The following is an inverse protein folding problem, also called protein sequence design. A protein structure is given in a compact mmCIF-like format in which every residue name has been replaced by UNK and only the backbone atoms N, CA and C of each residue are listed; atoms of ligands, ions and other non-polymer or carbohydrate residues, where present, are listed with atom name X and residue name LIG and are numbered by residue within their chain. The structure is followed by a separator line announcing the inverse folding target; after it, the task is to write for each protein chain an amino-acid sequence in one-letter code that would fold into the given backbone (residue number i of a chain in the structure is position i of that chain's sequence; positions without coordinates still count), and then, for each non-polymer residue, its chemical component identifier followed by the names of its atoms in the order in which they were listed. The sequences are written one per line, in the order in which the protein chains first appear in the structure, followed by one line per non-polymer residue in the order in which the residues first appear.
data_IF_016363526065
#
_entry.id   IF_016363526065
#
_cell.length_a   1.000
_cell.length_b   1.000
_cell.length_c   1.000
_cell.angle_alpha   90.00
_cell.angle_beta   90.00
_cell.angle_gamma   90.00
#
_symmetry.space_group_name_H-M   'P 1'
#
loop_
_entity.id
_entity.type
_entity.pdbx_description
1 polymer ?
#
# COMPACT_ATOMS: atom_id res chain seq x y z
N UNK A 1 0.04 7.78 -9.49
CA UNK A 1 -0.73 7.38 -10.11
C UNK A 1 -1.16 6.40 -8.31
N UNK A 2 -1.78 6.16 -7.72
CA UNK A 2 -2.31 4.98 -6.63
C UNK A 2 -2.97 4.28 -7.16
N UNK A 3 -2.26 2.75 -7.52
CA UNK A 3 -3.17 1.98 -7.84
C UNK A 3 -3.86 1.54 -5.73
N UNK A 4 -4.95 0.91 -6.31
CA UNK A 4 -5.49 0.37 -5.63
C UNK A 4 -6.36 -0.58 -5.74
N UNK A 5 -5.66 -2.11 -5.38
CA UNK A 5 -5.70 -3.06 -6.07
C UNK A 5 -7.20 -3.27 -5.18
N UNK A 6 -8.25 -3.32 -5.95
CA UNK A 6 -9.34 -4.48 -5.58
C UNK A 6 -9.38 -5.88 -5.83
N UNK A 7 -10.08 -6.02 -4.41
CA UNK A 7 -9.68 -7.53 -4.34
C UNK A 7 -10.92 -7.71 -5.02
N UNK A 8 -10.77 -8.93 -6.29
CA UNK A 8 -12.28 -9.64 -6.51
C UNK A 8 -13.53 -9.29 -6.24
N UNK A 9 -13.70 -9.72 -5.04
CA UNK A 9 -15.24 -9.65 -4.35
C UNK A 9 -15.32 -7.78 -3.87
N UNK A 10 -14.44 -7.11 -4.48
CA UNK A 10 -14.95 -5.88 -4.57
C UNK A 10 -15.36 -4.98 -5.58
N UNK A 11 -15.16 -5.94 -6.62
CA UNK A 11 -15.21 -5.31 -8.22
C UNK A 11 -16.79 -5.53 -7.77
N UNK A 12 -17.91 -4.54 -7.99
CA UNK A 12 -18.73 -3.87 -8.14
C UNK A 12 -19.32 -4.50 -9.89
N UNK A 13 -20.41 -5.07 -10.15
CA UNK A 13 -20.68 -5.60 -11.61
C UNK A 13 -20.45 -4.45 -12.62
N UNK A 14 -20.21 -4.99 -13.67
CA UNK A 14 -19.70 -3.98 -14.83
C UNK A 14 -20.90 -3.20 -15.29
N UNK A 15 -21.14 -2.06 -14.55
CA UNK A 15 -22.41 -1.33 -15.69
C UNK A 15 -22.08 -0.47 -16.90
N UNK A 16 -20.95 -0.85 -17.15
CA UNK A 16 -20.63 -0.66 -18.68
C UNK A 16 -20.41 1.14 -18.62
N UNK A 17 -19.67 1.43 -17.12
CA UNK A 17 -19.43 2.75 -16.89
C UNK A 17 -17.93 2.65 -16.42
N UNK A 18 -16.79 3.64 -16.92
CA UNK A 18 -15.70 4.02 -16.49
C UNK A 18 -15.80 5.39 -15.67
N UNK A 19 -15.39 5.37 -14.59
CA UNK A 19 -15.02 6.77 -13.99
C UNK A 19 -13.47 7.07 -14.09
N UNK A 20 -12.89 8.32 -14.05
CA UNK A 20 -11.97 8.44 -14.04
C UNK A 20 -11.52 9.85 -13.14
N UNK A 21 -10.98 9.74 -12.03
CA UNK A 21 -11.08 11.15 -11.30
C UNK A 21 -9.48 11.14 -11.37
N UNK A 22 -9.61 13.04 -11.06
CA UNK A 22 -7.72 13.28 -11.39
C UNK A 22 -7.89 14.70 -10.04
N UNK A 23 -6.91 14.60 -9.98
CA UNK A 23 -6.67 15.72 -8.58
C UNK A 23 -5.91 17.08 -9.06
N UNK A 24 -6.08 17.96 -8.73
CA UNK A 24 -5.38 19.59 -9.29
C UNK A 24 -5.42 20.25 -8.36
N UNK A 25 -4.40 20.94 -7.97
CA UNK A 25 -4.37 22.23 -6.66
C UNK A 25 -5.07 23.23 -7.06
N UNK A 26 -5.79 23.58 -6.30
CA UNK A 26 -6.85 24.87 -6.34
C UNK A 26 -6.41 25.97 -7.21
N UNK A 27 -5.51 26.13 -7.27
CA UNK A 27 -4.63 27.28 -7.84
C UNK A 27 -4.51 27.58 -9.36
N UNK A 28 -4.62 25.69 -9.66
CA UNK A 28 -4.85 25.64 -11.45
C UNK A 28 -6.08 26.34 -12.09
N UNK A 29 -5.76 26.74 -13.20
CA UNK A 29 -6.45 26.97 -14.02
C UNK A 29 -7.49 26.06 -14.36
N UNK A 30 -8.27 25.61 -14.05
CA UNK A 30 -9.82 24.86 -14.03
C UNK A 30 -10.74 24.95 -15.78
N UNK A 31 -10.28 26.05 -16.30
CA UNK A 31 -11.00 26.52 -17.60
C UNK A 31 -9.95 25.54 -18.91
N UNK A 32 -8.32 25.98 -18.58
CA UNK A 32 -7.33 25.24 -19.00
C UNK A 32 -7.64 23.82 -19.19
N UNK A 33 -7.30 23.43 -18.22
CA UNK A 33 -7.46 21.99 -18.07
C UNK A 33 -8.78 21.06 -18.58
N UNK A 34 -10.01 21.55 -18.59
CA UNK A 34 -10.91 20.88 -18.83
C UNK A 34 -10.52 21.50 -20.67
N UNK A 35 -10.33 22.55 -21.00
CA UNK A 35 -10.08 22.40 -22.40
C UNK A 35 -9.39 21.10 -22.69
N UNK A 36 -8.09 20.72 -22.17
CA UNK A 36 -7.15 19.99 -22.40
C UNK A 36 -7.64 18.18 -22.48
N UNK A 37 -8.82 18.23 -21.36
CA UNK A 37 -9.30 17.11 -21.30
C UNK A 37 -10.05 16.99 -22.71
N UNK A 38 -10.79 17.69 -22.80
CA UNK A 38 -12.16 17.72 -23.98
C UNK A 38 -11.77 17.73 -25.37
N UNK A 39 -10.15 18.30 -25.44
CA UNK A 39 -9.93 17.60 -26.61
C UNK A 39 -9.02 16.69 -26.57
N UNK A 40 -8.73 15.96 -25.49
CA UNK A 40 -8.53 14.55 -25.68
C UNK A 40 -9.46 13.47 -25.49
N UNK A 41 -10.83 13.51 -25.10
CA UNK A 41 -11.84 12.89 -25.46
C UNK A 41 -12.07 13.07 -26.56
N UNK A 42 -12.52 14.15 -27.04
CA UNK A 42 -12.60 13.90 -28.89
C UNK A 42 -11.61 13.23 -29.84
N UNK A 43 -10.60 13.37 -29.36
CA UNK A 43 -9.19 12.64 -30.13
C UNK A 43 -9.37 11.12 -29.88
N UNK A 44 -10.15 10.78 -28.83
CA UNK A 44 -10.47 9.20 -28.01
C UNK A 44 -11.47 8.67 -28.83
N UNK A 45 -12.47 10.00 -28.86
CA UNK A 45 -13.70 9.15 -30.13
C UNK A 45 -13.46 8.41 -31.31
N UNK A 46 -12.27 9.45 -32.28
CA UNK A 46 -12.05 8.52 -32.95
C UNK A 46 -11.39 7.09 -33.59
N UNK A 47 -11.01 6.53 -31.84
CA UNK A 47 -10.18 5.05 -31.95
C UNK A 47 -11.39 4.05 -30.90
N UNK A 48 -12.38 4.89 -30.25
CA UNK A 48 -12.75 4.03 -29.49
C UNK A 48 -14.38 5.07 -29.05
N UNK A 49 -15.33 3.86 -28.07
CA UNK A 49 -16.54 4.19 -27.87
C UNK A 49 -16.06 4.73 -26.51
N UNK A 50 -15.93 6.11 -26.68
CA UNK A 50 -16.04 6.74 -24.85
C UNK A 50 -17.11 7.37 -24.20
N UNK A 51 -17.84 6.70 -24.56
CA UNK A 51 -19.20 6.72 -23.91
C UNK A 51 -20.06 8.31 -23.71
N UNK A 52 -20.21 8.89 -22.50
CA UNK A 52 -20.85 10.24 -22.87
C UNK A 52 -20.06 11.13 -22.75
N UNK A 53 -19.05 11.08 -22.13
CA UNK A 53 -17.86 11.59 -21.60
C UNK A 53 -17.94 13.21 -21.20
N UNK A 54 -18.79 13.07 -20.06
CA UNK A 54 -18.77 13.88 -19.10
C UNK A 54 -17.87 14.15 -17.93
N UNK A 55 -17.75 15.42 -17.84
CA UNK A 55 -16.72 16.29 -17.06
C UNK A 55 -17.44 16.75 -15.88
N UNK A 56 -17.24 16.24 -14.50
CA UNK A 56 -18.11 17.05 -13.40
C UNK A 56 -16.86 17.43 -12.64
N UNK A 57 -17.10 18.72 -11.75
CA UNK A 57 -15.65 19.11 -11.02
C UNK A 57 -16.43 19.15 -9.44
N UNK A 58 -15.88 18.48 -8.53
CA UNK A 58 -15.71 18.49 -6.78
C UNK A 58 -14.82 19.01 -6.36
N UNK A 59 -14.96 19.82 -4.81
CA UNK A 59 -14.31 20.52 -4.05
C UNK A 59 -13.46 19.14 -3.50
N UNK A 60 -12.64 18.91 -2.86
CA UNK A 60 -12.51 17.66 -1.71
C UNK A 60 -11.59 18.44 -1.04
N UNK A 61 -11.66 18.64 0.35
CA UNK A 61 -10.75 18.92 1.07
C UNK A 61 -9.48 18.28 1.53
N UNK A 62 -8.46 18.38 1.59
CA UNK A 62 -7.13 17.53 2.03
C UNK A 62 -7.33 16.91 3.17
N UNK A 63 -8.21 17.04 4.25
CA UNK A 63 -8.54 16.42 5.61
C UNK A 63 -9.48 15.10 5.07
N UNK A 64 -10.41 15.56 4.37
CA UNK A 64 -11.38 14.64 4.10
C UNK A 64 -10.87 13.59 3.20
N UNK A 65 -9.63 13.81 2.21
CA UNK A 65 -9.07 12.93 1.38
C UNK A 65 -7.88 12.14 2.44
N UNK A 66 -7.52 12.67 3.34
CA UNK A 66 -6.67 11.97 4.15
C UNK A 66 -7.31 11.37 5.11
N UNK A 67 -8.23 11.76 6.02
CA UNK A 67 -9.24 10.57 6.19
C UNK A 67 -9.83 9.62 5.95
N UNK A 68 -10.08 9.89 4.33
CA UNK A 68 -11.09 8.84 3.69
C UNK A 68 -10.81 7.70 2.82
N UNK A 69 -9.16 7.58 2.64
CA UNK A 69 -8.65 6.35 2.47
C UNK A 69 -8.44 5.79 3.59
N UNK A 70 -8.46 5.91 4.65
CA UNK A 70 -7.84 5.54 6.07
C UNK A 70 -8.74 4.34 6.06
N UNK A 71 -10.04 4.35 5.37
CA UNK A 71 -11.46 3.24 5.84
C UNK A 71 -10.94 2.42 5.21
N UNK A 72 -10.47 2.04 4.10
CA UNK A 72 -9.99 1.26 2.75
C UNK A 72 -9.26 0.27 3.01
N UNK A 73 -8.30 0.83 4.20
CA UNK A 73 -7.02 -0.47 4.89
C UNK A 73 -7.47 -1.23 6.11
N UNK A 74 -7.83 -1.82 6.13
CA UNK A 74 -8.10 -2.76 6.77
C UNK A 74 -7.35 -4.07 7.26
N UNK A 75 -7.21 -4.52 8.92
CA UNK A 75 -6.67 -5.19 8.91
C UNK A 75 -6.76 -7.06 8.19
N UNK A 76 -5.60 -7.41 7.56
CA UNK A 76 -5.40 -8.51 6.47
C UNK A 76 -4.58 -9.74 7.56
N UNK A 77 -6.00 -10.93 7.41
CA UNK A 77 -5.23 -12.08 8.04
C UNK A 77 -4.57 -12.81 6.76
N UNK A 78 -2.85 -13.00 7.21
CA UNK A 78 -2.66 -13.70 6.38
C UNK A 78 -2.73 -14.99 6.11
N UNK A 79 -2.77 -15.81 7.55
CA UNK A 79 -2.67 -16.74 8.20
C UNK A 79 -3.85 -16.95 9.70
N UNK A 80 -3.26 -18.36 10.00
CA UNK A 80 -3.61 -18.27 11.65
C UNK A 80 -3.25 -17.44 12.64
N UNK A 81 -1.47 -16.97 12.70
CA UNK A 81 -0.80 -16.61 13.11
C UNK A 81 -0.03 -15.20 13.13
N UNK A 82 -0.41 -14.73 11.58
CA UNK A 82 -0.15 -13.61 11.02
C UNK A 82 -1.08 -12.51 10.43
N UNK A 83 -0.98 -11.56 11.12
CA UNK A 83 -1.72 -10.19 10.89
C UNK A 83 -1.20 -8.69 11.05
N UNK A 84 -1.49 -8.42 9.39
CA UNK A 84 -0.51 -6.98 9.10
C UNK A 84 -2.10 -5.92 8.95
N UNK A 85 -1.75 -4.72 9.70
CA UNK A 85 -2.36 -4.07 10.35
C UNK A 85 -2.22 -2.50 9.93
N UNK A 86 -2.63 -1.30 9.43
CA UNK A 86 -2.38 0.12 10.13
C UNK A 86 -2.51 0.17 11.39
N UNK A 87 -1.81 1.74 11.58
CA UNK A 87 -1.05 1.96 13.56
C UNK A 87 -2.64 2.07 13.79
N UNK A 88 -4.10 2.77 12.83
CA UNK A 88 -5.24 3.50 13.57
C UNK A 88 -6.02 1.95 13.42
N UNK A 89 -6.38 0.55 13.19
CA UNK A 89 -7.01 -0.15 13.44
C UNK A 89 -6.78 -1.19 14.28
N UNK A 90 -7.86 -1.23 15.16
CA UNK A 90 -7.21 -2.17 16.14
C UNK A 90 -8.01 -3.92 16.34
N UNK A 91 -7.27 -4.56 16.62
CA UNK A 91 -7.63 -6.18 16.33
C UNK A 91 -8.53 -6.20 17.72
N UNK A 92 -9.66 -6.41 17.41
CA UNK A 92 -10.94 -7.41 18.97
C UNK A 92 -10.27 -8.79 19.46
N UNK A 93 -9.80 -9.33 18.40
CA UNK A 93 -9.60 -10.77 18.80
C UNK A 93 -7.80 -10.99 18.79
N UNK A 94 -7.19 -10.52 18.88
CA UNK A 94 -5.56 -10.49 19.13
C UNK A 94 -5.27 -11.55 20.25
N UNK A 95 -4.53 -12.44 20.29
CA UNK A 95 -3.96 -13.71 21.00
C UNK A 95 -2.48 -13.29 21.44
N UNK A 96 -1.80 -13.43 22.08
CA UNK A 96 -0.64 -13.50 22.74
C UNK A 96 0.22 -14.41 21.36
N UNK A 97 -0.42 -15.41 20.86
CA UNK A 97 0.76 -16.01 19.91
C UNK A 97 0.50 -15.73 18.26
N UNK A 98 -0.19 -14.37 18.26
CA UNK A 98 -0.15 -13.41 16.76
C UNK A 98 0.88 -12.79 16.74
N UNK A 99 1.32 -12.60 15.32
CA UNK A 99 2.64 -11.77 15.20
C UNK A 99 1.45 -10.67 14.21
N UNK A 100 1.76 -9.95 15.12
CA UNK A 100 0.92 -8.27 14.71
C UNK A 100 1.91 -7.73 14.30
N UNK A 101 1.65 -7.25 12.71
CA UNK A 101 2.52 -6.26 11.85
C UNK A 101 1.70 -5.02 11.42
N UNK A 102 2.05 -3.96 12.37
CA UNK A 102 1.73 -2.78 11.51
C UNK A 102 2.57 -1.87 10.44
N UNK A 103 2.01 -1.94 9.50
CA UNK A 103 2.43 -1.49 8.21
C UNK A 103 1.61 -0.29 8.01
N UNK A 104 1.72 0.99 8.13
CA UNK A 104 0.40 2.07 7.39
C UNK A 104 0.84 2.47 5.83
N UNK A 105 0.27 2.36 5.30
CA UNK A 105 0.10 2.74 3.81
C UNK A 105 0.62 3.90 3.68
N UNK A 106 1.91 4.17 3.18
CA UNK A 106 2.54 5.36 2.87
C UNK A 106 2.42 5.05 1.06
N UNK A 107 4.05 6.19 0.53
CA UNK A 107 4.44 6.26 -0.88
C UNK A 107 4.73 4.90 -1.24
N UNK A 108 5.45 4.12 -0.17
CA UNK A 108 6.15 3.54 -0.43
C UNK A 108 5.55 1.68 -1.14
N UNK A 109 5.76 0.84 -1.73
CA UNK A 109 5.06 -0.24 -2.18
C UNK A 109 5.61 -1.47 -0.68
N UNK A 110 4.84 -2.28 -0.56
CA UNK A 110 4.41 -3.35 0.38
C UNK A 110 3.39 -3.66 1.62
N UNK A 111 2.07 -2.85 1.23
CA UNK A 111 1.25 -2.79 2.15
C UNK A 111 0.58 -3.95 2.88
N UNK A 112 1.43 -5.23 2.46
CA UNK A 112 1.04 -6.80 3.02
C UNK A 112 -0.57 -6.93 2.02
N UNK A 113 -1.03 -6.18 1.46
CA UNK A 113 -2.36 -6.53 0.70
C UNK A 113 -2.35 -7.58 -0.76
N UNK A 114 -0.91 -7.49 -1.06
CA UNK A 114 -0.53 -8.24 -2.67
C UNK A 114 -0.35 -9.21 -2.40
N UNK A 115 -1.01 -10.22 -3.19
CA UNK A 115 -1.23 -12.03 -3.25
C UNK A 115 0.40 -12.08 -3.38
N UNK A 116 1.28 -11.28 -4.18
CA UNK A 116 3.41 -11.97 -3.86
C UNK A 116 3.46 -11.69 -2.61
N UNK A 117 3.56 -10.80 -2.32
CA UNK A 117 3.58 -10.48 -0.51
C UNK A 117 3.59 -11.83 0.26
N UNK A 118 2.31 -11.53 0.43
CA UNK A 118 1.50 -13.43 1.00
C UNK A 118 2.50 -14.55 0.53
N UNK A 119 2.83 -14.67 -0.47
CA UNK A 119 3.66 -15.99 -0.97
C UNK A 119 4.78 -15.47 -0.62
N UNK A 120 5.29 -14.61 -0.88
CA UNK A 120 6.56 -14.65 -0.24
C UNK A 120 6.77 -14.36 1.66
N UNK A 121 6.29 -14.21 2.35
CA UNK A 121 5.94 -14.61 3.92
C UNK A 121 5.72 -16.01 3.77
N UNK A 122 4.81 -16.85 3.29
CA UNK A 122 4.69 -18.44 3.21
C UNK A 122 5.94 -19.17 2.89
N UNK A 123 6.53 -18.68 1.75
CA UNK A 123 7.79 -19.19 1.20
C UNK A 123 9.06 -18.95 2.25
N UNK A 124 9.23 -18.05 2.93
CA UNK A 124 10.40 -17.71 3.77
C UNK A 124 9.73 -18.48 5.30
N UNK A 125 8.97 -18.30 5.82
CA UNK A 125 8.38 -18.97 7.12
C UNK A 125 8.97 -20.25 7.27
N UNK A 126 9.38 -21.38 6.54
CA UNK A 126 10.16 -22.45 6.52
C UNK A 126 11.30 -22.25 7.21
N UNK A 127 12.01 -21.27 6.47
CA UNK A 127 13.79 -21.08 6.59
C UNK A 127 14.14 -20.20 8.09
N UNK A 128 13.37 -19.50 8.08
CA UNK A 128 13.15 -18.46 9.50
C UNK A 128 13.73 -19.67 10.98
N UNK A 129 14.94 -19.59 11.49
CA UNK A 129 15.52 -19.75 12.38
C UNK A 129 16.15 -18.51 13.32
N UNK A 130 16.60 -18.27 14.48
CA UNK A 130 17.22 -17.75 15.57
C UNK A 130 18.44 -17.09 14.72
N UNK A 131 19.33 -17.90 13.97
CA UNK A 131 20.21 -17.72 13.44
C UNK A 131 20.24 -17.30 11.91
N UNK A 132 18.87 -17.01 11.51
CA UNK A 132 18.70 -16.85 9.91
C UNK A 132 18.91 -15.01 10.10
N UNK A 133 19.52 -14.68 9.09
CA UNK A 133 19.85 -13.46 8.53
C UNK A 133 19.41 -13.15 7.43
N UNK A 134 18.41 -12.14 7.53
CA UNK A 134 17.84 -11.86 6.35
C UNK A 134 18.39 -10.72 5.34
N UNK A 135 18.29 -11.23 4.02
CA UNK A 135 18.83 -9.96 2.82
C UNK A 135 17.64 -9.46 2.14
N UNK A 136 16.79 -8.20 1.94
CA UNK A 136 16.02 -7.84 1.81
C UNK A 136 16.14 -6.68 0.42
N UNK A 137 16.26 -7.06 -0.56
CA UNK A 137 16.42 -6.22 -1.84
C UNK A 137 15.45 -5.99 -2.54
N UNK A 138 15.19 -4.33 -2.83
CA UNK A 138 13.83 -3.70 -2.97
C UNK A 138 12.90 -4.20 -2.08
N UNK A 139 13.23 -3.50 -0.78
CA UNK A 139 12.49 -3.71 0.43
C UNK A 139 11.00 -2.98 0.43
N UNK A 140 10.53 -1.82 -0.05
CA UNK A 140 9.72 -1.17 0.01
C UNK A 140 9.58 -0.74 1.35
N UNK A 141 8.27 -1.12 1.45
CA UNK A 141 7.71 -1.07 3.27
C UNK A 141 8.41 -1.22 4.20
N UNK A 142 9.47 -2.53 3.40
CA UNK A 142 10.40 -3.35 4.79
C UNK A 142 9.45 -4.24 5.90
N UNK A 143 8.39 -4.88 4.77
CA UNK A 143 7.20 -5.73 5.35
C UNK A 143 7.98 -7.39 5.63
N UNK A 144 8.41 -7.84 4.36
CA UNK A 144 9.17 -9.21 4.70
C UNK A 144 9.84 -9.35 5.75
N UNK A 145 10.88 -8.50 6.07
CA UNK A 145 12.00 -8.30 6.85
C UNK A 145 11.63 -7.89 8.29
N UNK A 146 10.31 -7.04 8.61
CA UNK A 146 10.05 -7.19 10.05
C UNK A 146 9.04 -8.17 10.31
N UNK A 147 7.97 -9.41 9.71
CA UNK A 147 7.86 -10.27 9.35
C UNK A 147 8.65 -11.53 10.21
N UNK A 148 10.26 -11.49 9.23
CA UNK A 148 11.02 -12.15 9.42
C UNK A 148 11.66 -12.17 10.70
N UNK A 149 12.24 -10.91 11.27
CA UNK A 149 12.34 -10.74 12.64
C UNK A 149 11.26 -11.46 13.45
N UNK A 150 10.10 -10.86 13.03
CA UNK A 150 9.16 -11.24 14.36
C UNK A 150 8.65 -12.76 14.12
N UNK A 151 9.19 -13.55 13.25
CA UNK A 151 9.02 -14.68 13.24
C UNK A 151 10.46 -15.41 13.94
N UNK A 152 11.64 -14.72 13.92
CA UNK A 152 12.28 -15.29 15.08
C UNK A 152 13.87 -15.29 14.18
N UNK A 153 13.39 -14.57 12.95
CA UNK A 153 15.28 -14.18 12.84
C UNK A 153 16.24 -13.37 13.59
N UNK A 154 17.33 -13.39 13.57
CA UNK A 154 18.34 -12.73 14.20
C UNK A 154 18.97 -11.31 13.87
N UNK A 155 18.48 -10.93 12.35
CA UNK A 155 18.95 -10.12 12.02
C UNK A 155 18.48 -9.71 10.11
N UNK A 156 18.24 -8.43 9.96
CA UNK A 156 18.06 -8.30 8.60
C UNK A 156 18.77 -6.81 7.89
N UNK A 157 18.89 -7.14 7.16
CA UNK A 157 19.60 -6.21 5.90
C UNK A 157 19.02 -5.68 4.87
N UNK A 158 18.95 -4.21 4.87
CA UNK A 158 17.28 -3.88 3.62
C UNK A 158 17.96 -3.09 2.62
N UNK A 159 17.76 -3.00 1.31
CA UNK A 159 18.34 -2.24 0.55
C UNK A 159 16.85 -1.53 -0.51
N UNK A 160 17.22 -0.53 -1.18
CA UNK A 160 15.92 0.03 -1.82
C UNK A 160 16.92 1.41 -2.54
N UNK A 161 16.45 1.41 -4.13
CA UNK A 161 17.31 2.60 -4.75
C UNK A 161 16.11 3.45 -4.65
N UNK A 162 15.25 3.58 -4.12
CA UNK A 162 13.86 4.79 -3.67
C UNK A 162 14.11 5.01 -2.58
N UNK A 163 14.83 6.37 -1.92
CA UNK A 163 15.11 7.20 -0.53
C UNK A 163 13.88 7.23 0.14
N UNK A 164 12.64 7.21 -0.27
CA UNK A 164 11.47 6.53 0.47
C UNK A 164 11.02 5.52 0.65
N UNK A 165 11.25 4.34 -0.06
CA UNK A 165 11.71 2.84 0.50
C UNK A 165 12.00 2.96 1.71
N UNK A 166 13.72 3.49 1.79
CA UNK A 166 14.48 3.93 2.78
C UNK A 166 13.48 4.48 4.36
N UNK A 167 12.86 5.15 4.37
CA UNK A 167 12.63 5.98 4.80
C UNK A 167 11.33 5.47 6.01
N UNK A 168 10.51 5.28 4.78
CA UNK A 168 9.08 4.53 5.11
C UNK A 168 9.77 2.88 6.12
N UNK A 169 10.28 2.16 5.39
CA UNK A 169 11.35 0.93 6.28
C UNK A 169 11.55 1.18 7.33
N UNK A 170 11.97 1.98 7.69
CA UNK A 170 12.94 2.63 8.70
C UNK A 170 11.51 2.92 10.07
N UNK A 171 10.55 4.05 9.63
CA UNK A 171 9.75 4.33 10.51
C UNK A 171 8.87 2.78 10.98
N UNK A 172 8.61 1.98 9.62
CA UNK A 172 7.81 0.41 10.22
C UNK A 172 8.27 -0.22 10.72
N UNK A 173 9.78 -0.42 10.85
CA UNK A 173 10.58 -0.85 11.98
C UNK A 173 10.76 -0.50 13.14
N UNK A 174 10.12 1.25 13.83
CA UNK A 174 9.92 1.84 14.89
C UNK A 174 8.86 1.49 15.26
N UNK A 175 7.70 1.52 14.76
CA UNK A 175 6.42 1.00 14.88
C UNK A 175 6.21 -0.17 15.36
N UNK A 176 6.64 -1.29 14.62
CA UNK A 176 6.71 -3.09 14.80
C UNK A 176 8.01 -2.45 16.23
N UNK A 177 8.19 -2.00 16.81
CA UNK A 177 9.53 -1.85 17.62
C UNK A 177 10.53 -2.93 17.97
N UNK A 178 11.01 -3.17 16.41
CA UNK A 178 11.70 -3.71 16.30
C UNK A 178 13.42 -2.92 16.63
N UNK A 179 14.28 -3.73 17.50
CA UNK A 179 15.36 -3.05 17.63
C UNK A 179 16.41 -2.81 16.75
N UNK A 180 16.97 -1.44 16.94
CA UNK A 180 18.02 -1.05 15.96
C UNK A 180 19.71 -1.83 15.52
N UNK A 181 19.87 -2.32 16.73
CA UNK A 181 20.56 -3.59 16.49
C UNK A 181 20.51 -5.00 15.11
N UNK A 182 19.28 -5.21 15.49
CA UNK A 182 18.61 -6.31 14.85
C UNK A 182 18.21 -5.43 13.15
N UNK A 183 18.65 -4.62 12.40
CA UNK A 183 18.54 -4.17 11.24
C UNK A 183 19.40 -3.22 10.59
N UNK A 184 19.61 -3.21 9.63
CA UNK A 184 20.06 -2.07 8.68
C UNK A 184 19.49 -1.87 7.58
N UNK A 185 19.88 -0.61 7.05
CA UNK A 185 18.67 -0.15 6.11
C UNK A 185 19.77 0.51 5.57
N UNK A 186 19.88 0.52 3.52
CA UNK A 186 20.82 1.20 2.76
C UNK A 186 20.05 2.11 1.27
#
# INVERSE_FOLDING_TARGET
VMYVDLLPDDIAPDDGKAKISCYFDENENLEHITMQIQAMLERLRGFMDIGAGTISFDKTKEEDWVNNWKKFFKPIRLDEQIVIKPTWETLEDQTEDMIVVEIDPGTAFGTGSHETTKLCIEGMKPYIKEDTKILDVGCGSGILSIIGLKLGAGHAVLTDIDPHAISASEENFEVNHISKDQFEVY
#
